data_IF_959452001410
#
_entry.id   IF_959452001410
#
_cell.length_a   1.000
_cell.length_b   1.000
_cell.length_c   1.000
_cell.angle_alpha   90.00
_cell.angle_beta   90.00
_cell.angle_gamma   90.00
#
_symmetry.space_group_name_H-M   'P 1'
#
loop_
_entity.id
_entity.type
_entity.pdbx_description
1 polymer ?
#
# COMPACT_ATOMS: atom_id res chain seq x y z
N UNK A 1 -12.41 -2.42 -10.10
CA UNK A 1 -11.42 -1.93 -8.91
C UNK A 1 -10.21 -3.19 -9.15
N UNK A 2 -8.99 -2.00 -8.97
CA UNK A 2 -7.67 -2.70 -9.57
C UNK A 2 -6.89 -2.72 -7.98
N UNK A 3 -5.71 -3.62 -7.87
CA UNK A 3 -4.95 -3.60 -6.67
C UNK A 3 -3.55 -3.19 -6.52
N UNK A 4 -2.80 -2.87 -6.19
CA UNK A 4 -1.52 -3.06 -6.11
C UNK A 4 -1.10 -3.33 -4.81
N UNK A 5 -0.42 -4.41 -4.80
CA UNK A 5 0.39 -4.93 -3.36
C UNK A 5 1.60 -5.11 -3.52
N UNK A 6 2.44 -4.23 -2.78
CA UNK A 6 3.33 -3.73 -2.22
C UNK A 6 3.74 -4.85 -1.08
N UNK A 7 4.98 -5.90 -1.23
CA UNK A 7 5.53 -6.79 -0.29
C UNK A 7 7.02 -5.95 0.28
N UNK A 8 6.36 -5.82 1.69
CA UNK A 8 8.31 -4.85 2.45
C UNK A 8 8.56 -6.21 3.66
N UNK A 9 9.49 -6.09 3.29
CA UNK A 9 10.32 -6.82 4.89
C UNK A 9 11.37 -5.83 5.73
N UNK A 10 10.59 -6.05 6.73
CA UNK A 10 10.95 -4.80 8.02
C UNK A 10 12.22 -5.65 9.21
N UNK A 11 12.41 -7.13 8.40
CA UNK A 11 13.37 -7.57 9.48
C UNK A 11 13.55 -7.58 10.73
N UNK A 12 14.47 -6.70 11.43
CA UNK A 12 14.51 -6.51 13.39
C UNK A 12 13.70 -5.13 13.26
N UNK A 13 13.25 -4.36 12.28
CA UNK A 13 12.58 -3.18 12.72
C UNK A 13 11.09 -3.55 13.09
N UNK A 14 10.96 -2.67 14.01
CA UNK A 14 9.39 -2.54 14.83
C UNK A 14 8.67 -2.81 13.70
N UNK A 15 7.49 -2.90 13.59
CA UNK A 15 6.45 -3.07 12.85
C UNK A 15 5.26 -1.67 12.62
N UNK A 16 5.90 -0.44 13.36
CA UNK A 16 5.31 0.66 13.55
C UNK A 16 6.13 0.95 12.60
N UNK A 17 7.63 1.47 11.61
CA UNK A 17 7.90 1.49 10.92
C UNK A 17 7.03 1.47 9.88
N UNK A 18 6.81 -0.18 9.53
CA UNK A 18 6.11 -0.04 8.49
C UNK A 18 4.81 0.78 8.01
N UNK A 19 4.61 0.81 9.48
CA UNK A 19 2.78 1.81 9.56
C UNK A 19 3.01 3.01 9.13
N UNK A 20 4.78 3.07 9.90
CA UNK A 20 4.99 5.02 9.50
C UNK A 20 4.67 5.35 7.73
N UNK A 21 5.61 4.13 7.23
CA UNK A 21 5.51 3.93 5.81
C UNK A 21 4.29 4.33 5.03
N UNK A 22 3.16 3.32 5.58
CA UNK A 22 1.90 3.60 5.03
C UNK A 22 1.22 4.58 5.58
N UNK A 23 1.20 5.49 6.76
CA UNK A 23 0.78 6.25 6.90
C UNK A 23 1.15 7.78 5.95
N UNK A 24 2.31 8.07 5.46
CA UNK A 24 3.21 8.62 4.20
C UNK A 24 2.36 8.64 3.28
N UNK A 25 2.49 7.19 3.21
CA UNK A 25 1.47 6.97 1.79
C UNK A 25 0.15 7.10 1.41
N UNK A 26 -0.60 6.90 2.19
CA UNK A 26 -2.30 7.54 2.97
C UNK A 26 -2.35 8.92 2.20
N UNK A 27 -1.31 10.16 2.94
CA UNK A 27 -1.65 11.19 3.02
C UNK A 27 -1.21 11.57 1.60
N UNK A 28 0.13 10.57 0.55
CA UNK A 28 -0.13 11.37 -0.37
C UNK A 28 -0.87 10.90 -1.26
N UNK A 29 -1.55 9.61 -1.86
CA UNK A 29 -2.79 8.65 -2.22
C UNK A 29 -3.92 9.27 -2.04
N UNK A 30 -3.94 10.11 -0.69
CA UNK A 30 -5.85 10.92 -0.64
C UNK A 30 -6.20 11.65 -1.52
N UNK A 31 -5.36 12.36 -2.30
CA UNK A 31 -6.28 13.59 -2.59
C UNK A 31 -5.69 12.88 -4.21
N UNK A 32 -5.70 11.68 -4.82
CA UNK A 32 -5.78 11.14 -5.93
C UNK A 32 -7.12 10.76 -6.32
N UNK A 33 -7.37 11.26 -7.43
CA UNK A 33 -8.94 10.81 -7.92
C UNK A 33 -8.81 9.77 -8.69
N UNK A 34 -9.64 8.39 -7.97
CA UNK A 34 -9.87 7.36 -8.24
C UNK A 34 -9.08 6.29 -6.96
N UNK A 35 -8.10 7.17 -6.01
CA UNK A 35 -7.68 6.21 -4.97
C UNK A 35 -8.98 5.56 -4.10
N UNK A 36 -9.33 4.51 -3.75
CA UNK A 36 -10.29 4.24 -3.36
C UNK A 36 -9.99 4.18 -1.77
N UNK A 37 -8.68 3.49 -1.25
CA UNK A 37 -8.49 3.11 0.17
C UNK A 37 -6.99 2.17 0.32
N UNK A 38 -6.65 2.13 1.04
CA UNK A 38 -5.05 1.82 1.60
C UNK A 38 -5.53 0.51 2.94
N UNK A 39 -4.26 -0.57 2.51
CA UNK A 39 -4.74 -1.55 3.88
C UNK A 39 -3.30 -1.94 4.26
N UNK A 40 -2.65 -2.26 5.39
CA UNK A 40 -1.78 -2.72 5.39
C UNK A 40 -1.54 -4.36 6.34
N UNK A 41 -1.22 -5.29 6.23
CA UNK A 41 -1.45 -6.34 6.87
C UNK A 41 -0.06 -6.85 7.21
N UNK A 42 0.44 -7.18 7.92
CA UNK A 42 1.69 -7.59 8.70
C UNK A 42 1.81 -8.89 9.84
N UNK A 43 2.55 -9.79 9.54
CA UNK A 43 3.02 -10.97 9.72
C UNK A 43 4.32 -11.28 10.04
N UNK A 44 4.78 -11.12 11.05
CA UNK A 44 6.38 -11.34 11.29
C UNK A 44 7.47 -10.25 10.33
N UNK A 45 8.21 -10.59 9.48
CA UNK A 45 9.36 -9.84 9.02
C UNK A 45 8.52 -9.58 7.70
N UNK A 46 7.29 -9.57 7.57
CA UNK A 46 6.83 -9.01 6.58
C UNK A 46 5.45 -7.98 6.92
N UNK A 47 5.18 -7.23 5.66
CA UNK A 47 3.94 -6.12 5.64
C UNK A 47 4.04 -5.91 4.52
N UNK A 48 2.58 -6.16 3.90
CA UNK A 48 1.90 -6.43 2.67
C UNK A 48 1.25 -4.58 2.49
N UNK A 49 1.55 -3.87 1.49
CA UNK A 49 0.68 -2.73 1.65
C UNK A 49 -0.22 -2.96 0.45
N UNK A 50 -1.70 -2.80 0.84
CA UNK A 50 -2.62 -3.02 -0.71
C UNK A 50 -3.07 -1.51 -1.06
N UNK A 51 -2.76 -0.82 -1.94
CA UNK A 51 -3.58 0.18 -2.23
C UNK A 51 -4.45 -0.14 -3.26
N UNK A 52 -6.05 0.16 -3.12
CA UNK A 52 -7.29 -0.13 -4.20
C UNK A 52 -7.39 1.09 -4.85
N UNK A 53 -7.47 0.83 -6.28
CA UNK A 53 -7.95 1.80 -7.39
C UNK A 53 -9.03 2.05 -8.37
N UNK A 54 -10.16 2.70 -8.33
CA UNK A 54 -11.56 2.65 -9.32
C UNK A 54 -10.82 1.67 -10.74
N UNK A 55 -9.57 2.39 -11.21
CA UNK A 55 -9.44 1.52 -12.53
C UNK A 55 -7.73 1.13 -12.48
N UNK A 56 -7.71 0.55 -13.86
CA UNK A 56 -6.47 0.26 -13.83
C UNK A 56 -5.12 1.48 -14.70
N UNK A 57 -6.19 2.06 -15.47
CA UNK A 57 -5.75 3.59 -15.90
C UNK A 57 -5.15 4.41 -14.98
N UNK A 58 -5.80 4.59 -13.85
CA UNK A 58 -5.93 5.06 -12.83
C UNK A 58 -4.78 4.56 -11.65
N UNK A 59 -4.28 3.74 -11.59
CA UNK A 59 -3.39 2.86 -10.79
C UNK A 59 -1.86 2.98 -11.31
N UNK A 60 -1.90 2.86 -13.24
CA UNK A 60 -0.59 2.83 -14.08
C UNK A 60 -0.49 4.24 -14.17
N UNK A 61 -1.12 5.01 -14.24
CA UNK A 61 -0.49 6.61 -14.32
C UNK A 61 0.07 6.98 -13.03
N UNK A 62 -0.32 6.37 -11.84
CA UNK A 62 0.18 6.76 -10.48
C UNK A 62 1.51 6.20 -9.87
N UNK A 63 1.99 5.04 -10.81
CA UNK A 63 2.92 3.99 -10.72
C UNK A 63 4.10 4.01 -10.14
N UNK A 64 4.80 5.03 -11.15
CA UNK A 64 6.09 5.42 -10.91
C UNK A 64 6.32 6.49 -9.76
N UNK A 65 5.07 7.07 -10.14
CA UNK A 65 5.41 8.41 -8.44
C UNK A 65 5.45 7.76 -6.89
N UNK A 66 4.44 7.06 -7.36
CA UNK A 66 4.32 6.08 -5.90
C UNK A 66 5.52 5.07 -5.73
N UNK A 67 6.17 4.52 -6.29
CA UNK A 67 7.09 3.59 -6.28
C UNK A 67 8.44 4.75 -5.79
N UNK A 68 8.75 5.74 -6.57
CA UNK A 68 9.52 6.47 -5.95
C UNK A 68 9.52 7.13 -4.61
N UNK A 69 8.50 7.52 -4.15
CA UNK A 69 8.01 7.71 -3.24
C UNK A 69 7.71 6.56 -2.12
N UNK A 70 7.78 5.43 -2.29
CA UNK A 70 7.67 4.05 -1.32
C UNK A 70 9.16 4.15 -1.25
N UNK A 71 9.76 3.64 -2.19
CA UNK A 71 11.23 3.67 -1.83
C UNK A 71 11.87 4.52 -1.08
N UNK A 72 12.17 5.96 -1.37
CA UNK A 72 12.34 7.07 -0.45
C UNK A 72 11.77 6.78 1.23
N UNK A 73 10.67 6.74 1.69
CA UNK A 73 10.17 6.45 3.12
C UNK A 73 10.65 4.96 3.25
N UNK A 74 10.25 3.43 2.92
CA UNK A 74 10.97 2.59 3.27
C UNK A 74 13.00 2.97 3.41
N UNK A 75 13.25 3.77 2.57
CA UNK A 75 14.82 3.97 3.00
C UNK A 75 15.11 4.89 4.29
N UNK A 76 14.03 5.63 4.48
CA UNK A 76 14.16 6.05 5.82
C UNK A 76 14.03 5.67 6.80
N UNK A 77 13.03 4.37 7.03
CA UNK A 77 11.99 3.79 7.82
C UNK A 77 13.13 2.42 8.05
N UNK A 78 14.29 2.59 7.50
CA UNK A 78 15.28 1.21 7.21
C UNK A 78 14.27 0.09 6.74
N UNK A 79 13.70 0.09 6.12
CA UNK A 79 12.46 -1.11 5.58
C UNK A 79 13.05 -1.50 3.90
N UNK A 80 12.72 -3.00 3.38
CA UNK A 80 12.78 -3.20 2.23
C UNK A 80 11.62 -3.48 1.51
N UNK A 81 11.75 -2.46 0.16
CA UNK A 81 10.79 -2.91 -0.89
C UNK A 81 11.02 -4.10 -1.26
N UNK A 82 10.47 -5.43 -1.21
CA UNK A 82 11.11 -6.98 -1.74
C UNK A 82 10.06 -6.92 -3.38
N UNK A 83 9.21 -6.58 -3.49
CA UNK A 83 8.15 -6.78 -4.75
C UNK A 83 6.86 -6.22 -4.57
N UNK A 84 6.49 -5.55 -6.24
CA UNK A 84 5.27 -4.82 -6.16
C UNK A 84 4.61 -5.54 -7.57
N UNK A 85 3.30 -6.14 -7.28
CA UNK A 85 2.62 -6.83 -7.95
C UNK A 85 1.32 -6.18 -8.17
N UNK A 86 0.48 -6.16 -9.28
CA UNK A 86 -0.48 -5.32 -9.40
C UNK A 86 -1.73 -6.52 -10.03
N UNK A 87 -2.97 -6.43 -9.41
CA UNK A 87 -4.06 -7.38 -9.83
C UNK A 87 -5.10 -6.67 -9.93
N UNK A 88 -6.37 -7.37 -10.98
CA UNK A 88 -7.51 -6.81 -11.16
C UNK A 88 -8.55 -7.56 -10.22
N UNK A 89 -9.09 -6.71 -9.20
CA UNK A 89 -10.23 -7.42 -8.35
C UNK A 89 -11.43 -7.78 -9.29
N UNK A 90 -11.73 -9.22 -9.01
CA UNK A 90 -12.86 -9.84 -10.33
C UNK A 90 -13.68 -10.30 -9.18
N UNK A 91 -13.88 -10.45 -8.00
CA UNK A 91 -14.76 -10.27 -7.26
C UNK A 91 -14.40 -9.63 -5.76
N UNK A 92 -15.48 -9.00 -4.89
CA UNK A 92 -15.10 -8.50 -3.47
C UNK A 92 -16.34 -8.42 -3.21
N UNK A 93 -16.66 -8.41 -1.91
CA UNK A 93 -17.61 -8.64 -1.18
C UNK A 93 -17.14 -7.75 0.46
N UNK A 94 -16.93 -6.60 0.73
CA UNK A 94 -16.15 -5.92 1.73
C UNK A 94 -17.28 -5.39 2.73
N UNK A 95 -18.01 -6.09 2.98
CA UNK A 95 -18.80 -5.30 3.68
C UNK A 95 -18.35 -5.50 4.87
N UNK A 96 -18.99 -3.80 5.86
CA UNK A 96 -18.40 -3.90 6.94
C UNK A 96 -16.69 -3.67 7.12
N UNK A 97 -15.83 -3.78 6.34
CA UNK A 97 -14.31 -3.61 6.55
C UNK A 97 -13.93 -2.20 6.76
N UNK A 98 -14.81 -1.53 6.34
CA UNK A 98 -14.82 0.13 6.94
C UNK A 98 -14.35 0.06 8.20
N UNK A 99 -15.27 -0.47 8.96
CA UNK A 99 -15.77 -0.30 10.44
C UNK A 99 -14.52 -0.88 11.57
N UNK A 100 -13.27 -2.09 10.15
CA UNK A 100 -12.15 -2.03 11.34
C UNK A 100 -11.48 -1.31 10.60
N UNK A 101 -11.14 -0.38 9.86
CA UNK A 101 -10.43 0.69 9.78
C UNK A 101 -10.42 1.56 10.24
N UNK A 102 -11.51 2.21 10.85
CA UNK A 102 -12.54 3.30 11.99
C UNK A 102 -11.21 2.94 13.40
#
# INVERSE_FOLDING_TARGET
>A
MYVSLTRVNTADEPIENATIVGEEMVRWLHDIDGFLGFLLLSREETTLGLSFWKTREVAERHRVAGMEFLERMASVANVQVEEVLDYEVTFADLKGIADFAG
#
